data_IF_336903337974
#
_entry.id   IF_336903337974
#
_cell.length_a   1.000
_cell.length_b   1.000
_cell.length_c   1.000
_cell.angle_alpha   90.00
_cell.angle_beta   90.00
_cell.angle_gamma   90.00
#
_symmetry.space_group_name_H-M   'P 1'
#
loop_
_entity.id
_entity.type
_entity.pdbx_description
1 polymer ?
#
# COMPACT_ATOMS: atom_id res chain seq x y z
N UNK A 1 14.18 19.81 -23.81
CA UNK A 1 15.34 19.16 -24.83
C UNK A 1 14.67 17.66 -24.86
N UNK A 2 14.76 17.46 -26.01
CA UNK A 2 14.69 15.46 -26.05
C UNK A 2 15.28 14.83 -25.13
N UNK A 3 14.26 13.94 -24.24
CA UNK A 3 14.57 13.38 -23.49
C UNK A 3 15.79 12.46 -24.24
N UNK A 4 16.60 11.72 -23.72
CA UNK A 4 18.15 10.80 -23.68
C UNK A 4 16.80 9.28 -24.19
N UNK A 5 17.13 9.24 -26.05
CA UNK A 5 16.21 7.59 -26.06
C UNK A 5 16.91 6.91 -25.25
N UNK A 6 16.18 6.11 -24.53
CA UNK A 6 16.82 4.80 -24.26
C UNK A 6 16.85 3.49 -25.35
N UNK A 7 17.97 3.36 -25.33
CA UNK A 7 18.83 2.38 -26.15
C UNK A 7 18.30 0.73 -25.88
N UNK A 8 18.43 -0.47 -26.64
CA UNK A 8 18.29 -1.85 -26.24
C UNK A 8 19.57 -1.97 -25.42
N UNK A 9 20.62 -1.72 -25.61
CA UNK A 9 21.82 -1.98 -24.70
C UNK A 9 22.10 -1.18 -23.25
N UNK A 10 20.98 -0.39 -23.04
CA UNK A 10 20.99 0.61 -21.86
C UNK A 10 20.55 0.09 -20.66
N UNK A 11 21.65 0.30 -19.50
CA UNK A 11 21.30 -0.20 -18.25
C UNK A 11 20.04 0.39 -18.05
N UNK A 12 19.04 -0.07 -18.07
CA UNK A 12 17.56 -0.06 -17.34
C UNK A 12 17.91 0.56 -15.91
N UNK A 13 18.23 -0.04 -15.03
CA UNK A 13 18.31 0.33 -13.72
C UNK A 13 19.15 1.60 -13.23
N UNK A 14 20.52 2.08 -14.33
CA UNK A 14 20.68 3.51 -14.07
C UNK A 14 19.91 4.80 -14.96
N UNK A 15 18.98 3.98 -15.71
CA UNK A 15 18.28 5.12 -16.55
C UNK A 15 16.84 5.34 -15.76
N UNK A 16 16.69 4.07 -15.22
CA UNK A 16 15.30 3.94 -14.37
C UNK A 16 15.35 4.52 -12.91
N UNK A 17 16.42 3.98 -12.31
CA UNK A 17 16.53 4.24 -10.81
C UNK A 17 17.61 5.73 -10.64
N UNK A 18 18.66 5.64 -11.33
CA UNK A 18 20.23 6.14 -11.25
C UNK A 18 19.48 7.78 -11.33
N UNK A 19 19.60 7.65 -12.74
CA UNK A 19 19.28 9.27 -13.06
C UNK A 19 17.96 9.73 -13.11
N UNK A 20 16.59 8.59 -12.18
CA UNK A 20 15.58 8.98 -12.07
C UNK A 20 14.26 9.44 -12.96
N UNK A 21 14.73 8.79 -14.28
CA UNK A 21 13.88 9.00 -15.10
C UNK A 21 12.26 8.34 -14.67
N UNK A 22 12.77 7.00 -14.03
CA UNK A 22 11.48 6.15 -13.89
C UNK A 22 10.46 5.53 -15.18
N UNK A 23 9.91 4.32 -14.81
CA UNK A 23 9.45 3.60 -15.42
C UNK A 23 8.43 4.68 -16.59
N UNK A 24 8.03 5.62 -16.41
CA UNK A 24 7.32 6.96 -16.99
C UNK A 24 8.26 7.84 -18.06
N UNK A 25 9.22 7.51 -17.55
CA UNK A 25 10.51 8.47 -18.80
C UNK A 25 10.65 7.24 -19.52
N UNK A 26 11.23 6.06 -19.09
CA UNK A 26 11.02 4.90 -19.86
C UNK A 26 9.37 5.09 -21.06
N UNK A 27 8.61 4.71 -20.43
CA UNK A 27 7.34 4.97 -21.74
C UNK A 27 7.51 6.00 -22.41
N UNK A 28 7.79 7.14 -22.20
CA UNK A 28 7.84 8.56 -22.77
C UNK A 28 8.85 8.34 -23.82
N UNK A 29 9.91 7.72 -24.05
CA UNK A 29 11.03 7.01 -25.57
C UNK A 29 10.15 6.42 -26.73
N UNK A 30 9.10 6.00 -26.11
CA UNK A 30 8.50 5.15 -27.22
C UNK A 30 8.17 3.95 -27.16
N UNK A 31 8.49 3.58 -25.96
CA UNK A 31 8.79 1.93 -25.92
C UNK A 31 8.00 0.92 -26.60
N UNK A 32 8.32 0.32 -27.07
CA UNK A 32 7.14 -1.00 -27.81
C UNK A 32 7.00 -2.84 -27.37
N UNK A 33 8.17 -2.67 -26.27
CA UNK A 33 7.50 -4.08 -25.65
C UNK A 33 8.92 -3.51 -24.15
N UNK A 34 8.08 -4.16 -22.87
CA UNK A 34 9.10 -4.04 -21.73
C UNK A 34 10.20 -5.22 -21.97
N UNK A 35 11.37 -4.02 -21.08
CA UNK A 35 12.51 -5.03 -21.14
C UNK A 35 12.22 -6.04 -20.08
N UNK A 36 12.95 -6.96 -20.39
CA UNK A 36 13.58 -8.36 -19.59
C UNK A 36 13.09 -8.26 -18.01
N UNK A 37 13.55 -7.33 -17.54
CA UNK A 37 13.74 -7.09 -16.26
C UNK A 37 12.35 -6.58 -15.51
N UNK A 38 11.68 -6.34 -17.06
CA UNK A 38 10.19 -6.02 -15.97
C UNK A 38 8.93 -7.44 -16.53
N UNK A 39 9.67 -8.16 -16.85
CA UNK A 39 9.19 -9.87 -17.14
C UNK A 39 8.90 -10.31 -15.86
N UNK A 40 7.75 -10.27 -15.30
CA UNK A 40 7.26 -10.92 -14.38
C UNK A 40 7.57 -12.12 -14.65
N UNK A 41 7.77 -13.55 -13.27
CA UNK A 41 7.93 -14.91 -12.82
C UNK A 41 6.39 -15.37 -13.25
N UNK A 42 6.38 -16.57 -13.79
CA UNK A 42 5.10 -16.92 -13.73
C UNK A 42 4.29 -17.10 -12.77
N UNK A 43 4.60 -17.59 -11.22
CA UNK A 43 3.83 -17.71 -10.50
C UNK A 43 3.62 -16.43 -9.77
N UNK A 44 4.00 -15.29 -9.92
CA UNK A 44 3.80 -13.91 -9.58
C UNK A 44 3.29 -13.20 -10.51
N UNK A 45 2.46 -13.55 -12.23
CA UNK A 45 1.82 -13.05 -12.68
C UNK A 45 0.48 -12.96 -12.42
N UNK A 46 -0.71 -12.30 -13.11
CA UNK A 46 -2.14 -12.47 -12.66
C UNK A 46 -2.91 -13.14 -13.94
N UNK A 47 -3.17 -14.26 -14.09
CA UNK A 47 -3.86 -14.71 -14.97
C UNK A 47 -5.62 -14.77 -14.98
N UNK A 48 -5.92 -14.56 -16.17
CA UNK A 48 -7.24 -13.99 -16.17
C UNK A 48 -8.17 -15.12 -15.67
N UNK A 49 -7.81 -16.45 -15.58
CA UNK A 49 -8.68 -18.00 -15.56
C UNK A 49 -8.64 -17.51 -14.21
N UNK A 50 -7.89 -16.78 -12.88
CA UNK A 50 -8.39 -16.84 -11.63
C UNK A 50 -8.93 -15.54 -11.18
N UNK A 51 -9.49 -14.55 -11.56
CA UNK A 51 -10.04 -14.00 -12.03
C UNK A 51 -11.61 -13.87 -11.66
N UNK A 52 -12.12 -13.86 -10.24
CA UNK A 52 -14.03 -14.54 -9.85
C UNK A 52 -14.55 -12.69 -10.28
N UNK A 53 -15.12 -12.37 -10.98
CA UNK A 53 -16.02 -11.38 -11.24
C UNK A 53 -17.20 -11.13 -10.74
N UNK A 54 -17.56 -12.80 -9.77
CA UNK A 54 -19.07 -12.89 -9.34
C UNK A 54 -18.97 -12.30 -7.79
N UNK A 55 -17.85 -11.94 -7.22
CA UNK A 55 -17.75 -11.71 -6.06
C UNK A 55 -17.09 -10.37 -6.19
N UNK A 56 -17.27 -9.21 -4.77
CA UNK A 56 -16.76 -8.39 -4.61
C UNK A 56 -16.75 -7.64 -2.97
N UNK A 57 -15.38 -7.64 -2.51
CA UNK A 57 -15.20 -6.97 -1.08
C UNK A 57 -16.86 -5.87 -0.71
N UNK A 58 -16.73 -5.76 0.48
CA UNK A 58 -17.54 -5.24 1.19
C UNK A 58 -17.86 -3.83 1.10
N UNK A 59 -18.75 -2.99 0.51
CA UNK A 59 -18.80 -1.31 0.80
C UNK A 59 -19.52 -1.41 1.48
N UNK A 60 -18.87 -0.63 2.60
CA UNK A 60 -19.69 0.66 3.95
C UNK A 60 -20.00 1.95 3.86
N UNK A 61 -20.91 2.06 3.78
CA UNK A 61 -22.05 3.71 4.42
C UNK A 61 -21.17 3.92 5.08
N UNK A 62 -20.67 4.93 5.47
CA UNK A 62 -19.84 5.41 6.61
C UNK A 62 -20.81 7.18 6.89
N UNK A 63 -21.85 7.39 6.30
CA UNK A 63 -22.88 8.57 6.74
C UNK A 63 -23.13 8.25 8.31
N UNK A 64 -23.79 7.64 8.88
CA UNK A 64 -23.70 6.99 9.69
C UNK A 64 -22.80 6.68 10.90
N UNK A 65 -21.49 6.57 11.01
CA UNK A 65 -20.59 6.49 11.60
C UNK A 65 -20.84 5.68 13.00
N UNK A 66 -21.74 6.66 13.69
CA UNK A 66 -21.84 6.06 14.91
C UNK A 66 -22.80 5.06 15.69
N UNK A 67 -23.68 4.52 14.16
CA UNK A 67 -24.24 3.26 13.86
C UNK A 67 -23.82 1.88 14.87
N UNK A 68 -23.81 1.08 15.37
CA UNK A 68 -23.86 0.13 16.02
C UNK A 68 -23.75 -0.83 14.72
N UNK A 69 -24.52 -1.36 13.71
CA UNK A 69 -24.48 -1.59 12.74
C UNK A 69 -23.39 -1.30 11.59
N UNK A 70 -22.67 -0.17 11.17
CA UNK A 70 -21.57 -0.05 10.68
C UNK A 70 -20.10 -0.65 11.32
N UNK A 71 -19.94 -0.32 12.65
CA UNK A 71 -19.28 -0.87 13.29
C UNK A 71 -19.12 -2.01 13.29
N UNK A 72 -19.99 -2.87 13.10
CA UNK A 72 -20.49 -4.53 13.10
C UNK A 72 -20.01 -5.12 11.45
N UNK A 73 -20.24 -3.71 10.47
CA UNK A 73 -20.03 -4.30 9.38
C UNK A 73 -18.81 -3.89 8.46
N UNK A 74 -17.66 -3.42 9.70
CA UNK A 74 -15.93 -3.08 9.37
C UNK A 74 -15.59 -4.36 10.10
N UNK A 75 -16.03 -4.30 11.73
CA UNK A 75 -15.53 -5.93 11.76
C UNK A 75 -16.03 -7.31 11.27
N UNK A 76 -16.94 -7.18 10.35
CA UNK A 76 -17.34 -8.62 10.23
C UNK A 76 -16.39 -8.52 8.69
N UNK A 77 -16.46 -6.90 7.99
CA UNK A 77 -15.66 -7.22 6.93
C UNK A 77 -13.81 -7.42 6.85
N UNK A 78 -13.66 -7.16 8.14
CA UNK A 78 -11.84 -7.15 8.96
C UNK A 78 -11.69 -8.75 9.28
N UNK A 79 -12.85 -9.53 9.77
CA UNK A 79 -12.88 -10.65 9.76
C UNK A 79 -13.12 -11.55 8.86
N UNK A 80 -13.78 -11.41 7.96
CA UNK A 80 -14.03 -12.26 6.50
C UNK A 80 -13.24 -12.30 5.32
N UNK A 81 -13.51 -10.72 5.44
CA UNK A 81 -12.71 -10.78 3.85
C UNK A 81 -11.07 -9.92 4.05
N UNK A 82 -10.83 -9.48 5.73
CA UNK A 82 -9.60 -8.47 5.20
C UNK A 82 -9.49 -6.84 4.76
N UNK A 83 -10.59 -7.01 3.83
CA UNK A 83 -10.48 -5.50 3.08
C UNK A 83 -11.90 -5.35 2.58
N UNK A 84 -12.08 -4.27 2.43
CA UNK A 84 -13.45 -3.02 2.30
C UNK A 84 -13.56 -2.03 1.62
N UNK A 85 -14.17 -1.69 0.88
CA UNK A 85 -14.89 0.13 0.47
C UNK A 85 -15.13 0.82 1.73
N UNK A 86 -14.68 1.82 1.57
CA UNK A 86 -15.57 2.97 2.57
C UNK A 86 -15.92 4.05 1.54
N UNK A 87 -17.34 4.40 1.65
CA UNK A 87 -17.82 5.48 1.19
C UNK A 87 -18.47 6.66 2.00
N UNK A 88 -18.90 7.90 1.93
CA UNK A 88 -19.31 9.00 2.49
C UNK A 88 -18.63 9.37 4.02
N UNK A 89 -17.12 9.09 3.78
CA UNK A 89 -16.16 9.23 4.80
C UNK A 89 -15.45 10.32 5.62
N UNK A 90 -15.99 11.69 5.04
CA UNK A 90 -16.22 12.61 5.38
C UNK A 90 -15.10 13.63 4.83
N UNK A 91 -14.12 12.68 3.80
CA UNK A 91 -13.49 13.57 3.35
C UNK A 91 -13.63 14.32 1.81
N UNK A 92 -13.68 15.60 2.03
CA UNK A 92 -13.86 15.83 0.64
C UNK A 92 -13.76 15.43 -0.41
N UNK A 93 -14.24 15.27 -1.99
CA UNK A 93 -13.93 14.76 -2.40
C UNK A 93 -12.58 15.85 -3.77
N UNK A 94 -13.17 16.97 -3.45
CA UNK A 94 -12.14 17.97 -4.14
C UNK A 94 -10.68 17.82 -3.32
N UNK A 95 -10.55 17.02 -1.96
CA UNK A 95 -9.59 16.80 -1.37
C UNK A 95 -8.82 15.57 -2.39
N UNK A 96 -9.56 14.48 -2.48
CA UNK A 96 -8.94 13.25 -2.76
C UNK A 96 -8.66 13.13 -4.60
N UNK A 97 -9.39 13.96 -5.00
CA UNK A 97 -9.15 14.38 -6.53
C UNK A 97 -7.96 15.50 -7.23
N UNK A 98 -7.58 16.63 -6.08
CA UNK A 98 -6.16 17.06 -6.33
C UNK A 98 -5.11 16.26 -5.77
N UNK A 99 -5.06 15.61 -5.05
CA UNK A 99 -3.79 14.70 -4.39
C UNK A 99 -3.60 13.73 -5.58
N UNK A 100 -4.86 13.15 -6.08
CA UNK A 100 -4.47 12.10 -7.59
C UNK A 100 -3.94 13.24 -8.09
N UNK A 101 -4.53 14.26 -8.75
CA UNK A 101 -3.47 15.35 -10.19
C UNK A 101 -2.23 15.94 -9.69
N UNK A 102 -2.09 16.28 -8.23
CA UNK A 102 -0.85 16.29 -7.16
C UNK A 102 0.22 15.44 -8.20
N UNK A 103 0.07 14.10 -7.65
CA UNK A 103 0.86 12.79 -8.51
C UNK A 103 1.02 12.97 -9.68
N UNK A 104 0.04 13.08 -10.65
CA UNK A 104 0.07 13.30 -12.50
C UNK A 104 1.24 14.55 -12.62
N UNK A 105 0.61 15.65 -11.71
CA UNK A 105 1.85 16.49 -11.95
C UNK A 105 3.09 16.33 -11.56
N UNK A 106 3.50 16.00 -10.19
CA UNK A 106 4.91 15.55 -9.69
C UNK A 106 5.67 14.11 -11.07
N UNK A 107 4.70 13.40 -11.39
CA UNK A 107 5.45 12.85 -12.81
C UNK A 107 6.06 13.14 -14.16
N UNK A 108 5.01 13.75 -14.29
CA UNK A 108 5.26 14.71 -15.19
C UNK A 108 6.65 15.36 -15.28
N UNK A 109 7.40 15.66 -14.38
CA UNK A 109 7.98 16.83 -13.96
C UNK A 109 9.29 16.18 -14.76
N UNK A 110 10.47 17.09 -15.30
CA UNK A 110 11.80 16.46 -15.87
C UNK A 110 12.47 15.67 -14.52
N UNK A 111 12.84 14.72 -15.02
CA UNK A 111 13.70 13.79 -14.13
C UNK A 111 15.12 14.88 -13.44
N UNK A 112 15.35 15.86 -14.30
CA UNK A 112 16.53 16.98 -13.42
C UNK A 112 16.18 17.20 -12.23
N UNK A 113 14.37 17.68 -12.06
CA UNK A 113 13.66 17.86 -10.92
C UNK A 113 13.46 16.85 -9.66
N UNK A 114 13.27 15.56 -10.54
CA UNK A 114 12.83 14.49 -9.42
C UNK A 114 13.73 13.71 -8.77
N UNK A 115 15.42 14.09 -9.24
CA UNK A 115 16.25 13.11 -8.86
C UNK A 115 16.79 13.52 -7.48
N UNK A 116 16.66 15.00 -7.02
CA UNK A 116 16.70 15.05 -6.01
C UNK A 116 16.38 14.29 -4.59
N UNK A 117 14.83 13.74 -5.10
CA UNK A 117 13.99 13.27 -3.90
C UNK A 117 14.42 11.65 -3.84
N UNK A 118 15.59 10.92 -4.90
CA UNK A 118 15.91 9.65 -5.31
C UNK A 118 17.49 9.93 -3.97
N UNK A 119 16.97 8.67 -3.31
CA UNK A 119 17.98 8.06 -2.07
C UNK A 119 18.54 6.98 -3.12
N UNK A 120 19.50 6.48 -2.63
CA UNK A 120 20.52 4.94 -2.68
C UNK A 120 19.94 4.09 -2.13
N UNK A 121 19.39 4.22 -0.99
CA UNK A 121 18.58 3.27 -0.15
C UNK A 121 17.63 3.91 0.23
N UNK A 122 16.44 2.64 0.21
CA UNK A 122 14.98 3.26 0.73
C UNK A 122 15.15 2.76 2.60
N UNK A 123 15.09 4.31 3.11
CA UNK A 123 15.07 4.87 4.27
C UNK A 123 14.08 5.72 5.07
N UNK A 124 13.14 4.61 5.86
CA UNK A 124 12.11 5.36 6.57
C UNK A 124 11.86 6.58 7.22
N UNK A 125 13.15 6.86 7.92
CA UNK A 125 13.53 8.23 8.28
C UNK A 125 13.73 9.25 7.64
N UNK A 126 13.81 9.17 6.33
CA UNK A 126 13.44 10.30 5.68
C UNK A 126 12.49 10.71 4.78
N UNK A 127 12.00 12.33 5.18
CA UNK A 127 10.78 12.82 5.23
C UNK A 127 10.04 12.82 4.26
N UNK A 128 10.82 12.64 3.02
CA UNK A 128 10.68 12.11 1.80
C UNK A 128 11.39 11.42 0.80
N UNK A 129 11.10 10.57 -0.19
CA UNK A 129 11.67 9.98 -0.75
C UNK A 129 11.26 9.27 -2.16
N UNK A 130 11.68 9.56 -3.45
CA UNK A 130 11.09 9.03 -5.01
C UNK A 130 12.03 7.30 -4.33
N UNK A 131 10.78 6.40 -4.49
CA UNK A 131 11.53 4.94 -4.89
C UNK A 131 11.11 3.99 -5.94
N UNK A 132 11.76 3.36 -6.17
CA UNK A 132 11.24 2.23 -6.95
C UNK A 132 11.18 0.82 -6.34
N UNK A 133 10.48 -0.35 -7.13
CA UNK A 133 10.02 -1.50 -6.06
C UNK A 133 10.89 -2.73 -7.63
N UNK A 134 10.91 -3.76 -7.21
CA UNK A 134 11.70 -4.86 -7.47
C UNK A 134 11.09 -6.44 -7.05
N UNK A 135 11.76 -7.12 -7.49
CA UNK A 135 11.26 -8.78 -6.62
C UNK A 135 12.50 -9.55 -6.49
N UNK A 136 13.12 -10.36 -5.89
CA UNK A 136 14.01 -10.85 -6.05
C UNK A 136 15.22 -10.05 -5.10
N UNK A 137 16.43 -11.16 -5.43
CA UNK A 137 17.60 -10.82 -4.60
C UNK A 137 18.71 -10.34 -5.64
N UNK A 138 19.90 -9.10 -4.74
CA UNK A 138 20.83 -8.90 -5.67
C UNK A 138 20.74 -8.78 -7.11
N UNK A 139 20.96 -9.91 -7.79
CA UNK A 139 21.18 -10.36 -9.14
C UNK A 139 19.66 -10.58 -10.02
N UNK A 140 18.46 -10.89 -9.71
CA UNK A 140 17.52 -11.43 -10.00
C UNK A 140 16.44 -10.48 -9.73
N UNK A 141 16.58 -9.24 -9.36
CA UNK A 141 15.76 -8.29 -9.79
C UNK A 141 14.71 -7.93 -11.01
N UNK A 142 13.03 -8.60 -10.47
CA UNK A 142 12.53 -7.67 -11.55
C UNK A 142 11.66 -6.57 -11.28
N UNK A 143 11.92 -5.39 -12.00
CA UNK A 143 11.24 -4.46 -11.67
C UNK A 143 9.54 -4.29 -11.73
N UNK A 144 8.96 -3.71 -10.53
CA UNK A 144 8.05 -4.02 -10.75
C UNK A 144 7.40 -2.62 -11.28
N UNK A 145 6.67 -2.81 -12.16
CA UNK A 145 5.90 -1.42 -13.07
C UNK A 145 5.66 -0.46 -12.35
N UNK A 146 6.16 0.26 -12.10
CA UNK A 146 5.30 1.48 -10.68
C UNK A 146 6.42 2.45 -10.27
N UNK A 147 6.79 3.96 -10.27
CA UNK A 147 7.29 4.70 -9.70
C UNK A 147 6.52 5.01 -8.51
N UNK A 148 7.39 5.71 -7.63
CA UNK A 148 6.32 5.97 -6.16
C UNK A 148 7.30 6.85 -5.89
N UNK A 149 6.75 7.89 -5.04
CA UNK A 149 7.06 8.81 -3.65
C UNK A 149 6.59 8.52 -2.68
N UNK A 150 7.27 8.48 -1.61
CA UNK A 150 7.13 8.68 0.02
C UNK A 150 6.78 9.57 0.64
N UNK A 151 6.03 9.98 0.90
CA UNK A 151 5.95 11.06 2.66
C UNK A 151 5.73 10.83 3.40
N UNK A 152 6.85 10.96 4.76
CA UNK A 152 6.75 10.46 6.02
C UNK A 152 5.93 11.50 6.81
N UNK A 153 5.12 11.09 7.29
CA UNK A 153 3.81 11.82 8.44
C UNK A 153 4.09 11.80 9.64
N UNK A 154 5.24 11.13 10.49
CA UNK A 154 5.74 11.63 11.42
C UNK A 154 6.02 12.72 11.87
N UNK A 155 6.00 13.18 13.23
CA UNK A 155 6.00 14.83 13.18
C UNK A 155 7.36 15.31 13.53
N UNK A 156 8.32 14.17 13.21
CA UNK A 156 9.25 14.95 13.04
C UNK A 156 10.05 15.13 11.63
N UNK A 157 8.69 14.70 10.98
CA UNK A 157 9.25 14.71 9.26
C UNK A 157 9.27 16.58 8.71
N UNK A 158 9.83 16.85 8.49
CA UNK A 158 10.06 17.93 7.71
C UNK A 158 9.12 18.13 6.74
N UNK A 159 8.51 18.41 6.67
CA UNK A 159 7.11 18.38 5.12
C UNK A 159 7.95 19.67 4.32
N UNK A 160 8.23 20.81 4.68
CA UNK A 160 9.33 21.62 3.71
C UNK A 160 10.34 20.96 2.77
N UNK A 161 10.48 19.91 2.87
CA UNK A 161 11.38 18.70 1.97
C UNK A 161 10.87 18.39 1.12
N UNK A 162 9.15 18.19 0.74
CA UNK A 162 8.67 17.45 0.28
C UNK A 162 8.27 18.08 -0.99
N UNK A 163 8.39 17.55 -2.42
CA UNK A 163 8.23 18.23 -3.69
C UNK A 163 6.53 19.43 -3.36
N UNK A 164 7.34 20.37 -3.65
CA UNK A 164 6.03 21.62 -3.94
C UNK A 164 4.95 21.18 -4.60
N UNK A 165 4.61 20.44 -5.60
CA UNK A 165 3.76 19.89 -6.59
C UNK A 165 2.98 19.00 -5.83
N UNK A 166 3.69 18.31 -4.40
CA UNK A 166 2.77 17.60 -4.11
C UNK A 166 2.16 17.83 -2.00
N UNK A 167 2.87 18.52 -1.98
CA UNK A 167 3.05 18.86 -0.41
C UNK A 167 1.93 19.30 0.24
N UNK A 168 1.21 20.55 -0.33
CA UNK A 168 0.06 20.97 0.19
C UNK A 168 -1.15 19.95 0.21
N UNK A 169 -1.40 19.25 -1.16
CA UNK A 169 -2.66 18.25 -1.46
C UNK A 169 -2.30 16.91 -0.63
N UNK A 170 -0.89 16.41 0.15
CA UNK A 170 -0.29 15.19 0.65
C UNK A 170 -0.41 15.85 2.61
N UNK A 171 -0.02 17.15 2.85
CA UNK A 171 -0.46 17.90 4.07
C UNK A 171 -2.45 17.88 4.24
N UNK A 172 -2.85 18.56 3.57
CA UNK A 172 -4.37 18.35 3.66
C UNK A 172 -5.07 17.19 3.54
N UNK A 173 -4.24 16.21 2.81
CA UNK A 173 -5.00 14.77 2.80
C UNK A 173 -5.01 14.08 4.22
N UNK A 174 -3.61 14.16 4.35
CA UNK A 174 -3.49 13.57 6.00
C UNK A 174 -4.44 14.24 6.78
N UNK A 175 -4.59 15.28 7.03
CA UNK A 175 -5.39 16.32 7.76
C UNK A 175 -6.67 15.09 8.70
N UNK A 176 -7.21 15.08 6.98
CA UNK A 176 -8.51 14.36 7.03
C UNK A 176 -8.50 12.63 7.11
N UNK A 177 -7.25 12.48 7.03
CA UNK A 177 -7.53 10.48 6.82
C UNK A 177 -6.81 10.41 7.71
N UNK A 178 -5.85 11.05 8.32
CA UNK A 178 -5.46 10.10 9.59
C UNK A 178 -6.27 10.34 10.45
N UNK A 179 -7.20 11.00 11.34
CA UNK A 179 -8.76 11.17 12.15
C UNK A 179 -9.50 10.10 11.77
N UNK A 180 -9.23 10.28 10.33
CA UNK A 180 -10.63 8.95 9.65
C UNK A 180 -9.76 7.35 10.03
N UNK A 181 -8.30 7.16 10.12
CA UNK A 181 -7.51 6.02 9.99
C UNK A 181 -8.06 5.40 11.66
N UNK A 182 -7.66 6.51 12.75
CA UNK A 182 -7.78 6.51 14.13
C UNK A 182 -9.20 5.82 14.51
N UNK A 183 -10.13 6.62 13.92
CA UNK A 183 -11.79 6.19 14.20
C UNK A 183 -12.11 4.49 13.37
N UNK A 184 -11.83 3.70 12.38
CA UNK A 184 -11.59 2.64 12.10
C UNK A 184 -10.67 2.06 12.99
N UNK A 185 -9.75 1.87 13.30
CA UNK A 185 -8.98 1.36 14.67
C UNK A 185 -9.98 1.26 15.85
N UNK A 186 -10.17 2.56 16.08
CA UNK A 186 -10.66 2.24 17.68
C UNK A 186 -12.21 1.58 17.23
N UNK A 187 -13.11 1.24 16.02
CA UNK A 187 -14.38 0.67 15.56
C UNK A 187 -13.35 -0.74 16.02
N UNK A 188 -12.56 -1.21 15.10
CA UNK A 188 -11.93 -2.48 15.14
C UNK A 188 -10.97 -2.91 16.68
N UNK A 189 -10.77 -2.21 17.25
CA UNK A 189 -10.15 -2.44 18.80
C UNK A 189 -11.37 -3.07 19.50
N UNK A 190 -12.33 -2.52 19.71
CA UNK A 190 -14.06 -2.30 19.96
C UNK A 190 -14.01 -4.00 19.92
N UNK A 191 -13.78 -4.48 18.84
CA UNK A 191 -14.88 -5.92 18.39
C UNK A 191 -13.50 -7.09 19.14
N UNK A 192 -12.17 -6.06 19.28
CA UNK A 192 -11.23 -7.18 19.97
C UNK A 192 -11.47 -6.95 21.58
N UNK A 193 -12.57 -6.46 21.69
CA UNK A 193 -12.98 -5.91 23.33
C UNK A 193 -11.71 -5.02 24.04
N UNK A 194 -10.66 -3.96 22.98
CA UNK A 194 -9.91 -3.29 23.71
C UNK A 194 -10.84 -1.72 23.32
N UNK A 195 -11.08 -1.14 24.19
CA UNK A 195 -11.55 0.10 24.52
C UNK A 195 -11.59 1.26 24.07
N UNK A 196 -10.05 1.56 24.23
CA UNK A 196 -9.63 3.05 23.55
C UNK A 196 -8.17 2.75 23.23
N UNK A 197 -7.90 4.02 22.47
CA UNK A 197 -6.61 4.20 22.03
C UNK A 197 -6.07 5.11 23.08
N UNK A 198 -5.49 4.48 24.33
CA UNK A 198 -4.64 5.50 24.96
C UNK A 198 -3.43 6.07 24.26
N UNK A 199 -2.03 6.16 25.55
CA UNK A 199 -0.79 6.56 25.15
C UNK A 199 -0.10 5.60 24.92
N UNK A 200 -0.77 4.27 25.65
CA UNK A 200 0.09 3.26 25.45
C UNK A 200 0.02 2.39 23.91
N UNK A 201 -1.19 2.57 23.91
CA UNK A 201 -1.84 1.73 21.91
C UNK A 201 -1.31 2.71 21.06
N UNK A 202 -1.25 3.92 21.23
CA UNK A 202 -0.98 4.54 19.96
C UNK A 202 0.03 4.64 19.27
N UNK A 203 1.75 4.25 19.93
CA UNK A 203 2.66 4.09 19.39
C UNK A 203 2.55 2.78 18.70
N UNK A 204 1.48 1.87 19.80
CA UNK A 204 1.90 0.29 18.81
C UNK A 204 0.72 0.34 17.52
N UNK A 205 -0.21 1.07 17.48
CA UNK A 205 -1.02 0.96 16.42
C UNK A 205 -0.92 2.30 15.05
N UNK A 206 -0.35 3.64 15.94
CA UNK A 206 -0.56 4.52 14.77
C UNK A 206 1.05 5.17 14.99
N UNK A 207 1.94 4.88 14.95
CA UNK A 207 3.46 5.06 15.78
C UNK A 207 3.97 5.70 14.85
N UNK A 208 3.34 5.31 13.29
CA UNK A 208 4.76 5.82 11.71
C UNK A 208 3.52 5.43 11.24
N UNK A 209 3.15 6.68 10.38
CA UNK A 209 2.88 6.56 8.86
C UNK A 209 3.11 7.56 7.92
N UNK A 210 3.04 6.92 6.68
CA UNK A 210 3.48 7.07 5.36
C UNK A 210 2.12 7.33 3.68
N UNK A 211 1.97 8.08 3.66
CA UNK A 211 1.58 8.28 2.70
C UNK A 211 1.96 8.22 1.24
N UNK A 212 2.10 6.85 0.48
CA UNK A 212 2.90 7.28 -1.33
C UNK A 212 1.93 7.29 -1.90
N UNK A 213 2.34 8.43 -3.12
CA UNK A 213 1.87 8.54 -4.34
C UNK A 213 2.97 7.37 -5.31
N UNK A 214 1.88 6.94 -5.68
CA UNK A 214 1.87 5.72 -6.87
C UNK A 214 1.93 5.72 -8.56
N UNK A 215 2.66 5.82 -8.76
CA UNK A 215 1.98 6.50 -10.57
C UNK A 215 2.54 4.81 -11.22
N UNK A 216 1.74 4.19 -12.28
CA UNK A 216 1.98 2.94 -13.19
C UNK A 216 1.75 3.91 -14.57
N UNK A 217 2.67 3.89 -15.26
CA UNK A 217 2.75 4.51 -16.44
C UNK A 217 1.86 3.26 -16.93
N UNK A 218 1.41 3.61 -18.48
CA UNK A 218 0.81 2.80 -19.43
C UNK A 218 2.02 0.90 -19.70
N UNK A 219 1.26 0.34 -19.67
CA UNK A 219 2.34 -1.11 -20.10
C UNK A 219 2.10 -1.65 -20.99
N UNK A 220 3.08 -1.38 -22.26
CA UNK A 220 3.34 -2.33 -23.62
C UNK A 220 2.62 -3.66 -23.85
N UNK A 221 2.78 -4.52 -22.32
CA UNK A 221 2.81 -6.00 -22.35
C UNK A 221 2.07 -6.42 -20.91
N UNK A 222 1.13 -5.60 -20.38
CA UNK A 222 0.42 -6.07 -19.19
C UNK A 222 0.29 -7.32 -18.78
N UNK A 223 0.41 -8.28 -19.59
CA UNK A 223 -0.10 -9.65 -18.90
C UNK A 223 1.50 -10.25 -18.37
N UNK A 224 2.13 -9.50 -18.57
CA UNK A 224 3.57 -10.16 -18.71
C UNK A 224 4.25 -8.87 -17.06
N UNK A 225 3.93 -8.10 -16.97
CA UNK A 225 4.22 -7.17 -16.10
C UNK A 225 3.31 -7.36 -15.17
N UNK A 226 3.87 -6.51 -13.41
CA UNK A 226 2.77 -6.31 -12.84
C UNK A 226 3.22 -5.05 -11.93
N UNK A 227 2.35 -4.44 -11.13
CA UNK A 227 2.44 -2.92 -10.56
C UNK A 227 2.89 -3.08 -9.82
N UNK A 228 2.66 -4.00 -9.02
CA UNK A 228 2.96 -4.38 -7.61
C UNK A 228 2.46 -5.39 -7.12
N UNK A 229 3.69 -6.72 -6.52
CA UNK A 229 3.67 -8.14 -6.65
C UNK A 229 2.37 -8.40 -5.90
N UNK A 230 2.31 -10.10 -5.51
CA UNK A 230 1.04 -10.43 -4.43
C UNK A 230 2.07 -10.27 -2.91
N UNK A 231 1.28 -9.84 -2.05
CA UNK A 231 1.71 -9.67 -0.72
C UNK A 231 0.80 -8.80 0.43
N UNK A 232 1.02 -9.36 1.19
CA UNK A 232 0.64 -8.99 2.45
C UNK A 232 0.93 -7.83 3.29
N UNK A 233 0.57 -6.28 3.78
CA UNK A 233 0.73 -5.34 4.17
C UNK A 233 1.22 -5.21 5.44
N UNK A 234 2.65 -5.01 6.34
CA UNK A 234 2.65 -5.03 6.96
C UNK A 234 2.20 -4.14 8.12
N UNK A 235 1.32 -3.44 7.80
CA UNK A 235 0.70 -2.20 8.53
C UNK A 235 -0.61 -2.92 9.54
N UNK A 236 -0.58 -1.92 10.45
CA UNK A 236 -1.76 -2.18 11.21
C UNK A 236 -3.58 -2.08 10.06
N UNK A 237 -3.55 -1.46 9.64
CA UNK A 237 -4.38 -0.31 8.25
C UNK A 237 -3.55 -0.23 7.39
N UNK A 238 -4.33 -0.10 6.07
CA UNK A 238 -3.99 0.98 4.76
C UNK A 238 -4.87 1.37 4.50
N UNK A 239 -5.41 2.74 4.48
CA UNK A 239 -6.28 3.18 3.48
C UNK A 239 -5.92 3.73 1.94
N UNK A 240 -6.63 3.29 1.25
CA UNK A 240 -5.89 3.29 -0.42
C UNK A 240 -7.00 4.02 -1.04
N UNK A 241 -6.36 5.78 -1.37
CA UNK A 241 -7.25 5.81 -2.44
C UNK A 241 -7.03 5.63 -3.66
N UNK A 242 -7.98 4.92 -4.70
CA UNK A 242 -7.30 4.87 -6.29
C UNK A 242 -7.95 5.68 -7.26
N UNK A 243 -7.72 6.06 -8.68
CA UNK A 243 -8.49 6.38 -9.48
C UNK A 243 -9.20 5.57 -10.28
N UNK A 244 -9.51 6.05 -11.29
CA UNK A 244 -10.70 5.11 -11.58
C UNK A 244 -10.04 4.22 -13.06
N UNK A 245 -9.36 4.10 -13.02
CA UNK A 245 -8.21 3.28 -13.89
C UNK A 245 -8.75 1.62 -13.51
N UNK A 246 -8.45 1.61 -12.21
CA UNK A 246 -8.27 0.07 -11.16
C UNK A 246 -7.50 -0.72 -11.51
N UNK A 247 -7.35 -1.79 -11.22
CA UNK A 247 -6.06 -2.85 -11.05
C UNK A 247 -5.58 -3.53 -9.65
N UNK A 248 -6.29 -2.93 -8.81
CA UNK A 248 -6.31 -3.71 -7.37
C UNK A 248 -7.29 -5.02 -7.73
N UNK A 249 -6.29 -5.72 -7.04
CA UNK A 249 -6.56 -7.38 -7.21
C UNK A 249 -6.48 -7.99 -5.11
N UNK A 250 -7.54 -8.43 -5.12
CA UNK A 250 -7.30 -9.16 -3.15
C UNK A 250 -7.93 -10.72 -3.95
N UNK A 251 -6.72 -11.46 -2.99
CA UNK A 251 -7.36 -13.03 -2.66
C UNK A 251 -8.52 -12.89 -2.28
N UNK A 252 -9.25 -13.82 -3.16
CA UNK A 252 -11.08 -14.42 -2.20
C UNK A 252 -11.09 -14.98 -1.46
N UNK A 253 -12.10 -15.08 -0.66
CA UNK A 253 -12.00 -16.18 0.53
C UNK A 253 -12.47 -18.05 0.16
N UNK A 254 -12.02 -17.62 -1.21
CA UNK A 254 -12.39 -19.31 -1.11
C UNK A 254 -11.39 -19.78 -2.47
N UNK A 255 -10.41 -20.99 -2.51
CA UNK A 255 -9.86 -21.41 -3.23
C UNK A 255 -8.55 -20.19 -3.95
N UNK A 256 -7.88 -20.05 -4.72
CA UNK A 256 -6.98 -19.22 -5.73
C UNK A 256 -7.47 -18.11 -6.19
N UNK A 257 -9.08 -17.88 -6.50
CA UNK A 257 -9.42 -16.82 -7.18
C UNK A 257 -9.12 -15.45 -6.68
N UNK A 258 -9.01 -14.58 -7.38
CA UNK A 258 -8.91 -12.87 -7.12
C UNK A 258 -9.71 -11.97 -7.37
N UNK A 259 -10.25 -11.40 -6.73
CA UNK A 259 -11.39 -10.25 -6.72
C UNK A 259 -10.37 -9.04 -7.57
N UNK A 260 -11.24 -8.27 -8.59
CA UNK A 260 -11.21 -7.32 -8.89
C UNK A 260 -11.81 -6.03 -8.02
N UNK A 261 -10.97 -5.32 -7.18
CA UNK A 261 -11.35 -4.17 -6.37
C UNK A 261 -12.00 -3.08 -7.41
N UNK A 262 -13.49 -2.81 -8.31
CA UNK A 262 -13.72 -1.90 -9.10
C UNK A 262 -13.76 -0.61 -8.10
N UNK A 263 -12.90 0.46 -8.58
CA UNK A 263 -13.01 1.87 -8.86
C UNK A 263 -14.47 2.31 -7.98
N UNK A 264 -14.46 2.59 -7.01
CA UNK A 264 -15.95 3.93 -6.85
C UNK A 264 -15.17 5.14 -6.31
N UNK A 265 -15.78 5.78 -7.18
CA UNK A 265 -15.84 7.75 -7.09
C UNK A 265 -16.17 7.80 -5.69
N UNK A 266 -14.91 8.24 -5.43
CA UNK A 266 -15.14 9.13 -3.73
C UNK A 266 -15.40 7.94 -2.71
N UNK A 267 -14.49 6.56 -2.94
CA UNK A 267 -14.23 5.71 -2.02
C UNK A 267 -12.79 5.41 -1.58
N UNK A 268 -12.67 5.05 0.03
CA UNK A 268 -11.37 4.29 -0.01
C UNK A 268 -11.16 3.02 -0.12
N UNK A 269 -10.39 2.28 -0.29
CA UNK A 269 -10.33 0.63 -0.25
C UNK A 269 -9.81 0.96 0.94
N UNK A 270 -10.14 -0.42 2.58
CA UNK A 270 -9.12 -0.48 3.30
C UNK A 270 -8.79 -1.65 3.53
N UNK A 271 -7.71 -2.15 4.02
CA UNK A 271 -7.33 -3.06 4.30
C UNK A 271 -6.38 -3.24 5.97
N UNK A 272 -6.49 -4.78 6.08
CA UNK A 272 -5.87 -4.60 7.25
C UNK A 272 -4.22 -5.29 7.17
N UNK A 273 -3.67 -4.66 7.81
CA UNK A 273 -2.59 -5.81 7.61
C UNK A 273 -1.65 -6.63 8.36
N UNK A 274 -0.46 -7.14 8.66
CA UNK A 274 0.21 -8.57 9.43
C UNK A 274 -0.21 -7.73 10.56
N UNK A 275 0.45 -6.78 11.27
CA UNK A 275 0.59 -6.09 12.81
C UNK A 275 -1.36 -6.70 13.29
N UNK A 276 -2.06 -6.15 12.79
CA UNK A 276 -3.19 -5.88 12.98
C UNK A 276 -3.79 -7.64 13.46
N UNK A 277 -3.56 -8.29 12.45
CA UNK A 277 -3.99 -9.78 12.41
C UNK A 277 -3.10 -10.62 13.74
N UNK A 278 -1.75 -10.16 13.78
CA UNK A 278 -0.79 -10.68 15.14
C UNK A 278 -1.63 -10.08 16.15
N UNK A 279 -1.57 -8.91 16.28
CA UNK A 279 -2.39 -8.41 17.59
C UNK A 279 -3.64 -9.15 17.50
N UNK A 280 -4.55 -9.01 16.89
CA UNK A 280 -6.01 -9.60 17.18
C UNK A 280 -5.92 -10.93 17.33
N UNK A 281 -4.82 -11.98 17.11
CA UNK A 281 -4.59 -13.42 17.06
C UNK A 281 -5.93 -14.15 16.04
N UNK A 282 -5.00 -13.56 15.05
CA UNK A 282 -6.15 -13.80 13.45
C UNK A 282 -7.17 -13.79 13.49
N UNK A 283 -8.35 -13.09 14.70
CA UNK A 283 -9.82 -12.16 14.51
C UNK A 283 -10.10 -11.67 13.15
N UNK A 284 -9.00 -10.75 12.86
CA UNK A 284 -8.64 -9.57 11.47
C UNK A 284 -7.98 -10.27 10.66
N UNK A 285 -8.08 -10.17 9.40
CA UNK A 285 -7.48 -11.10 8.39
C UNK A 285 -6.48 -10.27 7.37
N UNK A 286 -5.56 -10.10 7.81
CA UNK A 286 -4.03 -9.68 6.43
C UNK A 286 -4.22 -10.43 5.39
N UNK A 287 -4.93 -10.06 4.43
CA UNK A 287 -4.95 -10.70 3.07
C UNK A 287 -4.41 -10.62 1.99
N UNK A 288 -3.87 -11.22 1.12
CA UNK A 288 -2.71 -11.29 -0.05
C UNK A 288 -3.38 -10.02 -1.21
N UNK A 289 -2.61 -9.34 -1.76
CA UNK A 289 -3.64 -8.43 -2.47
C UNK A 289 -2.17 -8.05 -3.94
N UNK A 290 -2.34 -7.93 -4.60
CA UNK A 290 -1.27 -7.42 -5.88
C UNK A 290 -2.13 -6.57 -7.03
N UNK A 291 -1.03 -5.75 -7.80
CA UNK A 291 -1.87 -4.59 -8.84
C UNK A 291 -1.17 -4.85 -9.79
N UNK A 292 -2.33 -4.90 -10.70
CA UNK A 292 -2.17 -5.39 -12.39
C UNK A 292 -1.83 -3.84 -13.16
N UNK A 293 -1.47 -3.91 -13.94
CA UNK A 293 -1.58 -2.49 -15.08
C UNK A 293 -2.18 -2.48 -16.24
N UNK A 294 -2.47 -1.15 -16.57
CA UNK A 294 -2.99 -0.89 -17.40
C UNK A 294 -2.63 -0.80 -19.11
N UNK A 295 -2.98 -1.09 -20.57
CA UNK A 295 -1.96 -1.10 -21.39
C UNK A 295 -2.22 0.38 -21.93
N UNK A 296 -3.18 1.40 -21.82
CA UNK A 296 -3.79 2.15 -22.66
C UNK A 296 -3.71 3.78 -21.41
N UNK A 297 -3.85 3.63 -20.22
CA UNK A 297 -3.94 4.63 -18.86
C UNK A 297 -2.92 4.36 -18.08
N UNK A 298 -2.42 5.40 -17.96
CA UNK A 298 -1.56 5.78 -17.04
C UNK A 298 -2.56 5.64 -15.18
N UNK A 299 -2.05 5.00 -14.30
CA UNK A 299 -2.93 4.83 -13.00
C UNK A 299 -2.06 5.77 -11.68
N UNK A 300 -2.73 6.06 -11.46
CA UNK A 300 -2.40 6.66 -9.88
C UNK A 300 -3.18 5.86 -8.80
N UNK A 301 -2.22 5.59 -7.57
CA UNK A 301 -3.00 5.25 -6.54
C UNK A 301 -2.18 6.00 -5.08
N UNK A 302 -2.80 6.09 -3.98
CA UNK A 302 -2.39 7.06 -2.80
C UNK A 302 -2.41 6.21 -1.52
N UNK A 303 -1.83 4.82 -1.42
CA UNK A 303 -2.09 4.13 0.26
C UNK A 303 -1.13 5.28 1.32
N UNK A 304 -2.38 5.71 2.23
CA UNK A 304 -2.03 5.89 3.51
C UNK A 304 -1.33 4.86 4.33
N UNK A 305 -0.17 4.21 4.79
CA UNK A 305 -0.01 3.54 5.24
C UNK A 305 -0.01 3.59 6.94
N UNK A 306 -0.61 2.84 8.08
CA UNK A 306 -1.02 2.92 9.70
C UNK A 306 -0.40 2.07 10.13
N UNK A 307 0.94 2.16 10.87
CA UNK A 307 1.99 1.09 11.28
C UNK A 307 1.77 1.49 12.79
N UNK A 308 2.74 0.74 13.34
CA UNK A 308 3.45 0.21 14.79
C UNK A 308 4.41 1.92 14.75
N UNK A 309 5.33 1.78 15.97
CA UNK A 309 6.18 2.37 15.75
C UNK A 309 7.59 1.45 15.42
N UNK A 310 8.73 1.78 15.37
CA UNK A 310 9.81 0.55 15.45
C UNK A 310 10.11 -0.24 16.64
N UNK A 311 10.26 0.61 17.79
CA UNK A 311 10.29 0.21 18.74
C UNK A 311 9.51 -0.70 19.58
N UNK A 312 7.82 -0.45 18.77
CA UNK A 312 6.93 -1.13 19.99
C UNK A 312 7.00 -2.85 19.32
N UNK A 313 6.39 -3.81 20.17
CA UNK A 313 6.50 -5.09 20.24
C UNK A 313 5.11 -5.23 19.72
N UNK A 314 4.54 -6.04 18.99
CA UNK A 314 3.54 -6.39 18.30
C UNK A 314 3.17 -7.73 18.87
N UNK A 315 2.09 -8.44 18.96
CA UNK A 315 1.71 -9.50 20.04
C UNK A 315 0.48 -9.65 20.24
N UNK A 316 -0.47 -10.96 20.10
CA UNK A 316 -1.63 -10.79 20.53
C UNK A 316 -2.16 -10.19 21.94
N UNK A 317 -3.65 -9.08 21.38
CA UNK A 317 -3.52 -8.27 23.07
C UNK A 317 -4.05 -9.38 23.82
N UNK A 318 -3.86 -8.95 25.52
CA UNK A 318 -3.91 -9.50 26.30
C UNK A 318 -5.08 -9.66 26.74
N UNK A 319 -6.47 -9.31 26.49
CA UNK A 319 -8.04 -9.00 26.11
C UNK A 319 -8.47 -10.08 25.54
N UNK A 320 -8.06 -10.85 24.25
CA UNK A 320 -8.22 -11.92 23.49
C UNK A 320 -8.00 -13.06 24.12
N UNK A 321 -6.59 -13.11 24.92
CA UNK A 321 -6.34 -14.39 25.92
C UNK A 321 -6.71 -14.96 26.88
N UNK A 322 -7.63 -13.93 27.64
CA UNK A 322 -8.25 -14.17 28.70
C UNK A 322 -9.55 -15.09 29.00
N UNK A 323 -9.34 -16.33 27.97
CA UNK A 323 -10.57 -17.01 27.82
C UNK A 323 -10.02 -18.32 28.01
N UNK A 324 -8.50 -18.43 28.17
CA UNK A 324 -7.67 -19.87 27.85
C UNK A 324 -7.18 -19.81 26.64
N UNK A 325 -7.68 -18.68 25.25
CA UNK A 325 -6.92 -19.02 24.05
C UNK A 325 -5.80 -19.25 24.22
N UNK A 326 -5.67 -20.03 23.03
CA UNK A 326 -3.92 -19.93 22.98
C UNK A 326 -3.12 -19.37 21.77
N UNK A 327 -2.22 -18.18 22.21
CA UNK A 327 -1.68 -17.19 21.06
C UNK A 327 -1.10 -18.36 19.98
N UNK A 328 -1.48 -17.50 19.07
CA UNK A 328 -0.82 -18.46 17.69
C UNK A 328 0.49 -17.47 17.35
N UNK A 329 0.64 -16.51 17.99
CA UNK A 329 1.82 -15.44 17.36
C UNK A 329 2.64 -15.48 18.55
N UNK A 330 3.78 -15.32 18.73
CA UNK A 330 4.81 -14.42 19.63
C UNK A 330 4.81 -13.53 19.70
N UNK A 331 5.57 -12.45 20.29
CA UNK A 331 5.58 -11.01 20.79
C UNK A 331 7.08 -10.75 19.99
N UNK A 332 7.18 -10.40 18.99
CA UNK A 332 8.35 -9.82 18.60
C UNK A 332 8.46 -7.87 17.97
N UNK A 333 9.46 -7.39 18.07
CA UNK A 333 9.69 -6.39 17.68
C UNK A 333 9.34 -5.98 16.67
N UNK A 334 8.85 -4.30 16.08
CA UNK A 334 8.16 -4.39 15.45
C UNK A 334 9.59 -3.88 14.23
N UNK A 335 10.70 -3.50 14.41
CA UNK A 335 11.90 -3.00 13.67
C UNK A 335 12.42 -4.65 13.46
N UNK A 336 12.58 -5.96 13.94
CA UNK A 336 12.94 -6.86 13.49
C UNK A 336 11.83 -7.36 12.68
N UNK A 337 10.78 -7.29 12.62
CA UNK A 337 9.91 -7.49 12.02
C UNK A 337 9.74 -7.27 10.33
N UNK A 338 9.95 -5.98 10.34
CA UNK A 338 10.07 -5.09 9.22
C UNK A 338 11.51 -5.13 8.65
N UNK A 339 12.74 -5.40 9.17
CA UNK A 339 14.05 -5.99 8.66
C UNK A 339 13.80 -7.12 8.05
N UNK A 340 12.99 -8.62 8.99
CA UNK A 340 12.13 -9.60 8.49
C UNK A 340 11.93 -9.43 6.68
N UNK A 341 10.81 -8.52 6.38
CA UNK A 341 9.86 -8.14 5.45
C UNK A 341 10.58 -8.33 4.42
N UNK A 342 11.84 -7.38 4.67
CA UNK A 342 12.48 -6.53 3.27
C UNK A 342 13.23 -7.42 3.13
N UNK A 343 14.34 -7.96 3.93
CA UNK A 343 15.31 -8.93 3.62
C UNK A 343 14.58 -10.05 2.79
N UNK A 344 13.74 -10.58 3.28
CA UNK A 344 13.01 -11.66 2.31
C UNK A 344 12.27 -11.42 1.13
N UNK A 345 11.31 -10.13 1.17
CA UNK A 345 10.31 -10.16 0.35
C UNK A 345 8.89 -10.86 0.24
N UNK A 346 8.70 -12.10 1.20
CA UNK A 346 8.14 -13.31 1.13
C UNK A 346 6.60 -12.41 0.41
N UNK A 347 6.68 -13.75 -0.56
CA UNK A 347 4.93 -13.78 -1.48
C UNK A 347 3.85 -13.94 -0.69
N UNK A 348 2.81 -13.65 -0.66
CA UNK A 348 1.48 -13.94 -0.05
C UNK A 348 1.97 -14.01 1.59
N UNK A 349 1.19 -14.98 2.13
CA UNK A 349 1.45 -14.85 3.81
C UNK A 349 2.29 -15.31 4.78
N UNK A 350 3.22 -15.82 3.63
CA UNK A 350 4.74 -16.23 4.40
C UNK A 350 5.79 -14.85 5.33
N UNK A 351 4.56 -13.79 5.17
CA UNK A 351 5.32 -12.98 6.17
C UNK A 351 4.74 -12.42 7.31
N UNK A 352 4.04 -13.14 7.75
CA UNK A 352 3.46 -13.82 8.89
C UNK A 352 4.14 -14.96 9.74
N UNK A 353 4.90 -15.63 8.76
CA UNK A 353 4.89 -17.09 9.72
C UNK A 353 6.50 -16.46 10.33
N UNK A 354 7.75 -15.05 10.61
CA UNK A 354 8.09 -14.79 11.50
C UNK A 354 7.63 -14.92 12.81
N UNK A 355 6.32 -14.65 12.72
CA UNK A 355 5.74 -14.02 14.26
C UNK A 355 4.88 -15.32 14.86
N UNK A 356 5.09 -16.13 13.87
CA UNK A 356 3.55 -17.51 14.39
C UNK A 356 4.82 -18.36 15.04
N UNK A 357 3.88 -19.25 16.19
CA UNK A 357 4.24 -20.29 17.30
C UNK A 357 4.88 -21.37 16.58
#
# INVERSE_FOLDING_TARGET
MPSSKFEPNDDILDFVIKKANGLKGLVDTGLENIPNQCIQPKDQRLEKSQINNQESIPTIDLSNFDNLSVEKSIQDAASKWGFFQIINHGIPIEVLDDLKEAGHKFFELPSEEKVQYNKESYNTDESVLMFWSAIGEKDEKVLEWRDGIRHGCNPQNDSNLWPPQTRNQVLEYQKWATPLAKKLLEVLLKGLNVNEIDESLEPLLMGTMAININYYPPCPNPNIAIGFRRHCDMSCITLLLQDDTGGLYVQGTKGDNWIHVNPIKGALAVNIGNSLQIMSNDRYKSIEHCVAVDSSRARISVPLFVNPSPDSVIGPFPQILKDGEKSMYKHVLFSDYWDHYFSKRPSGKASLDFAKI
#
